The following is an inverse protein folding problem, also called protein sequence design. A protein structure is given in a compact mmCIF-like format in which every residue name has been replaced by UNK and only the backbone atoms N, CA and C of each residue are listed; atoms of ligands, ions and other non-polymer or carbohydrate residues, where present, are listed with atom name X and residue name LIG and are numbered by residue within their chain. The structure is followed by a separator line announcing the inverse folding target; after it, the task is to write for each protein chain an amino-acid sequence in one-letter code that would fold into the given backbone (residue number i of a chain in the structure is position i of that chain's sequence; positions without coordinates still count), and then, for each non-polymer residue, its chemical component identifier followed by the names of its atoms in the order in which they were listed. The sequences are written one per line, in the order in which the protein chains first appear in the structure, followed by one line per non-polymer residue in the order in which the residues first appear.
data_IF_711700025487
#
_entry.id   IF_711700025487
#
_cell.length_a   1.000
_cell.length_b   1.000
_cell.length_c   1.000
_cell.angle_alpha   90.00
_cell.angle_beta   90.00
_cell.angle_gamma   90.00
#
_symmetry.space_group_name_H-M   'P 1'
#
loop_
_entity.id
_entity.type
_entity.pdbx_description
1 polymer ?
#
# COMPACT_ATOMS: atom_id res chain seq x y z
N UNK A 1 11.05 11.04 12.24
CA UNK A 1 10.63 10.24 12.47
C UNK A 1 11.22 8.90 12.15
N UNK A 2 11.05 8.04 13.07
CA UNK A 2 11.37 6.88 13.29
C UNK A 2 10.36 5.77 12.47
N UNK A 3 11.56 4.75 11.59
CA UNK A 3 10.80 3.72 10.86
C UNK A 3 11.45 2.40 10.97
N UNK A 4 10.25 1.59 11.37
CA UNK A 4 10.79 0.32 11.29
C UNK A 4 10.52 -0.68 10.15
N UNK A 5 11.75 -1.17 9.68
CA UNK A 5 11.75 -1.85 7.86
C UNK A 5 12.30 -3.56 8.49
N UNK A 6 10.67 -4.48 8.04
CA UNK A 6 11.23 -5.98 7.73
C UNK A 6 12.17 -6.45 6.95
N UNK A 7 13.33 -6.36 7.53
CA UNK A 7 14.20 -6.61 6.82
C UNK A 7 14.73 -7.86 5.84
N UNK A 8 13.52 -8.77 6.33
CA UNK A 8 13.43 -10.16 5.41
C UNK A 8 12.34 -10.33 4.27
N UNK A 9 11.52 -8.86 4.23
CA UNK A 9 10.86 -9.36 3.15
C UNK A 9 10.41 -9.60 1.94
N UNK A 10 11.93 -9.54 1.25
CA UNK A 10 11.55 -9.36 0.00
C UNK A 10 12.21 -10.73 -0.54
N UNK A 11 12.20 -10.70 -2.08
CA UNK A 11 12.69 -12.28 -2.54
C UNK A 11 14.31 -11.93 -2.30
N UNK A 12 14.67 -10.61 -2.65
CA UNK A 12 16.17 -10.40 -2.47
C UNK A 12 16.87 -10.40 -1.28
N UNK A 13 15.92 -10.39 -0.06
CA UNK A 13 16.49 -9.89 1.10
C UNK A 13 17.87 -10.56 1.72
N UNK A 14 18.76 -9.87 2.95
CA UNK A 14 18.02 -8.42 3.51
C UNK A 14 18.74 -7.39 2.56
N UNK A 15 19.48 -7.72 1.61
CA UNK A 15 20.04 -6.64 0.88
C UNK A 15 19.36 -5.41 0.22
N UNK A 16 18.18 -5.62 -0.72
CA UNK A 16 17.21 -4.23 -1.01
C UNK A 16 16.64 -4.02 0.47
N UNK A 17 16.61 -4.03 1.00
CA UNK A 17 15.93 -3.30 3.09
C UNK A 17 17.36 -2.68 3.60
N UNK A 18 18.37 -3.45 3.43
CA UNK A 18 19.18 -2.84 4.04
C UNK A 18 20.15 -1.21 3.20
N UNK A 19 19.81 -1.62 1.75
CA UNK A 19 20.83 -0.31 0.89
C UNK A 19 19.62 0.88 0.74
N UNK A 20 18.46 0.34 1.26
CA UNK A 20 16.96 1.48 1.04
C UNK A 20 17.40 1.88 2.31
N UNK A 21 17.17 1.79 3.55
CA UNK A 21 17.35 2.23 4.65
C UNK A 21 18.57 3.07 5.11
N UNK A 22 19.45 2.51 4.27
CA UNK A 22 21.14 3.31 4.41
C UNK A 22 20.80 4.87 3.07
N UNK A 23 19.98 4.08 2.09
CA UNK A 23 19.94 5.57 1.21
C UNK A 23 18.42 6.80 2.10
N UNK A 24 17.69 6.10 2.52
CA UNK A 24 16.91 6.77 3.41
C UNK A 24 17.35 7.95 4.25
N UNK A 25 18.57 7.19 5.19
CA UNK A 25 19.27 7.92 6.01
C UNK A 25 20.07 8.68 5.21
N UNK A 26 20.68 8.89 4.70
CA UNK A 26 21.59 9.60 3.65
C UNK A 26 20.68 10.73 2.87
N UNK A 27 19.23 10.47 2.61
CA UNK A 27 18.58 11.55 2.01
C UNK A 27 17.68 12.42 2.98
N UNK A 28 18.18 12.32 3.78
CA UNK A 28 17.12 12.60 5.67
C UNK A 28 15.74 12.29 5.29
N UNK A 29 14.89 11.16 4.43
CA UNK A 29 13.34 10.96 4.79
C UNK A 29 13.14 10.91 6.07
N UNK A 30 14.42 9.99 6.87
CA UNK A 30 13.95 9.71 8.42
C UNK A 30 14.82 10.16 9.11
N UNK A 31 14.53 10.23 10.73
CA UNK A 31 15.60 10.34 11.62
C UNK A 31 16.43 8.98 11.96
N UNK A 32 15.55 7.70 11.96
CA UNK A 32 15.96 6.64 12.11
C UNK A 32 15.76 5.61 11.46
N UNK A 33 16.36 4.75 11.38
CA UNK A 33 15.59 3.42 10.64
C UNK A 33 16.30 2.08 11.67
N UNK A 34 14.83 1.57 11.54
CA UNK A 34 14.92 0.22 12.62
C UNK A 34 14.96 -1.33 11.82
N UNK A 35 16.03 -1.78 11.52
CA UNK A 35 15.97 -3.70 10.49
C UNK A 35 15.18 -4.46 11.56
N UNK A 36 14.32 -4.71 11.44
CA UNK A 36 13.81 -6.03 12.56
C UNK A 36 14.23 -7.04 11.13
N UNK A 37 14.76 -8.21 11.90
CA UNK A 37 15.06 -9.61 11.66
C UNK A 37 16.61 -10.45 11.80
N UNK A 38 17.08 -11.12 11.66
CA UNK A 38 17.80 -11.82 11.90
C UNK A 38 19.48 -11.02 12.26
N UNK A 39 19.52 -10.64 12.92
CA UNK A 39 21.21 -10.09 13.35
C UNK A 39 22.18 -9.76 12.98
N UNK A 40 22.76 -11.09 12.89
CA UNK A 40 24.10 -11.57 12.52
C UNK A 40 24.01 -11.60 11.04
N UNK A 41 22.60 -12.04 10.42
CA UNK A 41 22.85 -11.28 8.65
C UNK A 41 22.95 -10.13 8.32
N UNK A 42 22.12 -9.31 9.28
CA UNK A 42 22.04 -7.80 9.18
C UNK A 42 23.62 -7.06 9.78
N UNK A 43 23.82 -7.37 10.36
CA UNK A 43 25.33 -6.85 11.06
C UNK A 43 25.91 -7.19 9.67
N UNK A 44 26.45 -8.49 9.26
CA UNK A 44 27.07 -8.62 8.45
C UNK A 44 26.84 -7.86 6.76
N UNK A 45 25.94 -7.31 7.23
CA UNK A 45 25.24 -7.05 5.51
C UNK A 45 25.64 -5.10 5.98
N UNK A 46 25.06 -5.14 6.94
CA UNK A 46 25.66 -3.67 7.12
C UNK A 46 27.04 -3.23 6.98
N UNK A 47 28.15 -4.13 7.53
CA UNK A 47 29.67 -3.79 7.23
C UNK A 47 29.57 -3.60 5.72
N UNK A 48 29.11 -3.37 5.04
CA UNK A 48 29.23 -3.43 3.16
C UNK A 48 29.28 -1.34 3.04
N UNK A 49 28.38 -0.81 4.18
CA UNK A 49 28.52 0.35 3.85
C UNK A 49 28.77 1.07 5.23
N UNK A 50 28.81 2.80 4.69
CA UNK A 50 28.93 3.59 5.58
C UNK A 50 27.96 4.27 6.03
N UNK A 51 27.40 4.48 7.26
CA UNK A 51 26.04 5.10 7.76
C UNK A 51 26.40 5.72 9.01
N UNK A 52 25.60 6.37 9.88
CA UNK A 52 25.73 6.78 11.31
C UNK A 52 24.89 5.83 11.84
N UNK A 53 26.00 5.05 12.82
CA UNK A 53 25.29 3.75 13.68
C UNK A 53 23.99 4.18 14.65
N UNK A 54 24.02 5.45 15.46
CA UNK A 54 23.32 5.75 15.83
C UNK A 54 21.95 5.72 15.20
N UNK A 55 21.80 6.28 13.82
CA UNK A 55 20.79 6.07 13.07
C UNK A 55 20.21 5.26 12.54
N UNK A 56 21.00 3.75 12.71
CA UNK A 56 20.15 2.64 11.97
C UNK A 56 20.40 1.54 13.47
N UNK A 57 19.68 1.20 14.08
CA UNK A 57 19.51 -0.35 15.03
C UNK A 57 18.94 -1.20 14.45
N UNK A 58 19.49 -2.12 14.67
CA UNK A 58 18.78 -3.43 14.69
C UNK A 58 17.65 -3.89 15.67
N UNK A 59 16.56 -4.50 15.17
CA UNK A 59 15.47 -5.29 15.88
C UNK A 59 15.95 -6.78 15.83
N UNK A 60 16.34 -7.32 16.67
CA UNK A 60 16.33 -8.85 16.43
C UNK A 60 15.86 -9.64 16.41
N UNK A 61 14.97 -11.04 15.36
CA UNK A 61 14.05 -11.29 15.10
C UNK A 61 14.41 -12.75 14.66
N UNK A 62 14.14 -14.15 15.31
CA UNK A 62 14.87 -14.97 14.82
C UNK A 62 13.77 -16.11 13.68
N UNK A 63 12.61 -15.40 13.26
CA UNK A 63 11.77 -15.99 12.56
C UNK A 63 11.71 -15.62 11.24
N UNK A 64 11.04 -15.69 9.97
CA UNK A 64 10.79 -14.89 8.87
C UNK A 64 9.53 -15.15 8.54
N UNK A 65 8.40 -14.66 8.17
CA UNK A 65 7.32 -15.40 7.41
C UNK A 65 7.92 -15.28 5.62
N UNK A 66 7.70 -16.35 5.81
CA UNK A 66 7.67 -16.60 3.74
C UNK A 66 6.45 -16.28 2.74
N UNK A 67 7.09 -15.63 1.75
CA UNK A 67 6.01 -15.62 0.45
C UNK A 67 5.19 -16.55 0.58
N UNK A 68 5.40 -17.82 0.56
CA UNK A 68 4.52 -19.31 0.61
C UNK A 68 3.84 -19.17 1.86
N UNK A 69 4.00 -18.52 3.21
CA UNK A 69 3.26 -18.93 3.66
C UNK A 69 1.72 -18.80 3.76
N UNK A 70 0.99 -19.07 4.51
CA UNK A 70 -0.37 -18.62 4.48
C UNK A 70 -0.54 -17.62 5.65
N UNK A 71 -1.23 -16.49 5.33
CA UNK A 71 -0.84 -15.24 6.24
C UNK A 71 -1.42 -15.11 7.94
N UNK A 72 -2.54 -15.84 7.45
CA UNK A 72 -3.17 -15.51 9.03
C UNK A 72 -2.79 -16.91 9.84
N UNK A 73 -2.13 -18.13 9.59
CA UNK A 73 -1.52 -19.06 10.29
C UNK A 73 -0.13 -18.76 10.81
N UNK A 74 0.74 -17.85 9.55
CA UNK A 74 2.06 -17.71 10.31
C UNK A 74 1.98 -16.09 11.12
N UNK A 75 0.95 -15.49 10.74
CA UNK A 75 1.27 -14.34 12.10
C UNK A 75 0.76 -14.72 13.51
N UNK A 76 0.15 -16.28 13.62
CA UNK A 76 -0.53 -16.56 15.00
C UNK A 76 0.68 -17.65 15.28
N UNK A 77 1.23 -18.26 14.36
CA UNK A 77 3.16 -19.30 15.06
C UNK A 77 4.06 -18.79 15.05
N UNK A 78 4.65 -17.67 14.03
CA UNK A 78 5.68 -17.37 14.03
C UNK A 78 5.80 -15.77 14.58
N UNK A 79 5.23 -16.31 16.02
CA UNK A 79 5.54 -14.59 16.83
C UNK A 79 6.89 -13.66 16.86
N UNK A 80 8.18 -14.34 17.17
CA UNK A 80 9.30 -14.21 16.90
C UNK A 80 9.96 -13.87 15.38
N UNK A 81 8.91 -13.03 14.68
CA UNK A 81 9.31 -12.79 13.27
C UNK A 81 9.47 -11.48 12.95
N UNK A 82 10.56 -11.03 11.88
CA UNK A 82 10.74 -9.69 11.53
C UNK A 82 9.28 -8.82 11.62
N UNK A 83 8.59 -8.94 10.78
CA UNK A 83 7.27 -8.67 10.50
C UNK A 83 6.27 -8.43 11.58
N UNK A 84 5.76 -9.36 12.44
CA UNK A 84 5.29 -9.12 13.30
C UNK A 84 6.37 -8.28 14.71
N UNK A 85 7.37 -8.32 15.23
CA UNK A 85 7.85 -7.68 16.32
C UNK A 85 8.25 -6.27 15.54
N UNK A 86 8.23 -5.79 14.60
CA UNK A 86 8.32 -4.71 13.74
C UNK A 86 6.78 -4.28 13.89
N UNK A 87 5.64 -5.00 14.21
CA UNK A 87 4.84 -3.97 13.82
C UNK A 87 3.85 -4.02 15.41
N UNK A 88 4.72 -5.12 16.67
CA UNK A 88 4.49 -4.71 17.71
C UNK A 88 5.61 -3.18 18.24
N UNK A 89 6.57 -3.17 17.71
CA UNK A 89 7.61 -2.13 17.81
C UNK A 89 6.74 -0.46 17.64
N UNK A 90 5.96 -0.39 16.20
CA UNK A 90 5.03 0.70 16.29
C UNK A 90 3.80 0.47 17.17
N UNK A 91 3.41 -0.21 17.59
CA UNK A 91 2.52 -0.35 18.95
C UNK A 91 2.69 0.20 20.24
N UNK A 92 3.79 0.05 20.32
CA UNK A 92 4.66 0.23 21.54
C UNK A 92 5.05 1.69 21.48
N UNK A 93 4.88 2.39 20.10
CA UNK A 93 5.27 3.98 19.91
C UNK A 93 6.89 4.02 19.99
N UNK A 94 7.55 2.92 19.74
CA UNK A 94 8.94 3.28 19.30
C UNK A 94 9.47 3.46 18.19
N UNK A 95 8.50 2.54 17.24
CA UNK A 95 8.26 3.35 15.62
C UNK A 95 7.39 3.95 15.55
N UNK A 96 7.51 5.25 14.57
CA UNK A 96 6.22 5.87 14.16
C UNK A 96 5.75 4.94 12.79
N UNK A 97 5.96 4.14 12.02
CA UNK A 97 5.71 3.12 11.05
C UNK A 97 6.32 2.32 10.61
N UNK A 98 5.59 0.88 10.17
CA UNK A 98 6.38 -0.09 9.71
C UNK A 98 5.96 -0.17 8.10
N UNK A 99 7.46 -0.31 7.09
CA UNK A 99 7.55 -1.02 5.59
C UNK A 99 8.15 -2.18 5.64
N UNK A 100 7.37 -3.23 5.05
CA UNK A 100 7.16 -4.49 4.44
C UNK A 100 7.70 -4.80 2.87
N UNK A 101 8.43 -5.23 2.39
CA UNK A 101 8.12 -5.85 0.77
C UNK A 101 7.85 -7.12 1.15
N UNK A 102 7.14 -7.75 2.26
CA UNK A 102 7.23 -8.83 2.22
C UNK A 102 5.38 -9.58 1.89
N UNK A 103 5.04 -10.94 1.85
CA UNK A 103 3.89 -11.15 1.95
C UNK A 103 2.50 -9.75 1.87
N UNK A 104 1.67 -9.74 1.13
CA UNK A 104 0.81 -8.24 1.20
C UNK A 104 -0.45 -8.85 2.48
N UNK A 105 -0.67 -10.16 2.35
CA UNK A 105 -1.69 -10.74 3.17
C UNK A 105 -1.33 -10.77 4.83
N UNK A 106 0.05 -11.26 4.59
CA UNK A 106 0.91 -11.52 5.88
C UNK A 106 0.68 -9.45 6.74
N UNK A 107 1.47 -8.94 5.85
CA UNK A 107 1.03 -7.29 6.64
C UNK A 107 -0.39 -6.95 6.79
N UNK A 108 -1.31 -6.94 6.08
CA UNK A 108 -2.55 -6.85 6.21
C UNK A 108 -3.12 -6.98 7.37
N UNK A 109 -2.72 -8.44 7.72
CA UNK A 109 -2.91 -9.10 8.56
C UNK A 109 -2.44 -9.05 10.40
N UNK A 110 -1.27 -8.87 9.95
CA UNK A 110 -0.61 -8.50 10.95
C UNK A 110 -0.76 -6.75 11.89
N UNK A 111 -1.10 -5.88 10.83
CA UNK A 111 -1.74 -4.76 10.55
C UNK A 111 -2.39 -4.63 11.15
N UNK A 112 -4.04 -5.07 11.16
CA UNK A 112 -5.35 -5.33 11.49
C UNK A 112 -5.17 -5.97 12.78
N UNK A 113 -4.44 -7.05 12.88
CA UNK A 113 -3.99 -7.87 14.52
C UNK A 113 -3.99 -6.57 15.60
N UNK A 114 -2.69 -6.14 15.11
CA UNK A 114 -1.88 -5.38 16.06
C UNK A 114 -2.50 -4.01 16.07
N UNK A 115 -2.92 -2.92 15.25
CA UNK A 115 -2.79 -2.05 15.35
C UNK A 115 -4.68 -1.49 15.30
N UNK A 116 -5.41 -2.57 14.80
CA UNK A 116 -6.94 -2.01 14.75
C UNK A 116 -7.27 -1.06 13.14
N UNK A 117 -8.48 -0.90 12.99
CA UNK A 117 -8.37 0.33 12.53
C UNK A 117 -8.98 1.16 12.55
N UNK A 118 -8.56 2.38 12.04
CA UNK A 118 -9.09 4.20 12.51
C UNK A 118 -10.49 3.87 12.87
N UNK A 119 -11.03 4.88 14.20
CA UNK A 119 -12.75 4.34 14.80
C UNK A 119 -13.74 4.80 13.64
N UNK A 120 -14.47 4.27 13.00
CA UNK A 120 -15.39 4.40 12.24
C UNK A 120 -15.06 3.86 10.78
N UNK A 121 -13.79 3.36 10.65
CA UNK A 121 -13.37 3.06 9.28
C UNK A 121 -13.76 1.48 9.18
N UNK A 122 -15.12 0.84 8.45
CA UNK A 122 -15.23 -0.39 8.03
C UNK A 122 -14.68 -1.00 8.23
N UNK A 123 -13.50 -0.79 6.79
CA UNK A 123 -12.52 -1.67 6.33
C UNK A 123 -11.18 -1.00 5.94
N UNK A 124 -10.32 -1.18 6.07
CA UNK A 124 -8.83 -0.78 5.24
C UNK A 124 -9.42 -0.98 3.93
N UNK A 125 -8.45 -0.20 3.42
CA UNK A 125 -8.38 -0.39 2.02
C UNK A 125 -6.87 -0.59 1.56
N UNK A 126 -6.46 -1.23 0.38
CA UNK A 126 -4.69 -1.09 -0.13
C UNK A 126 -5.13 -0.02 -1.20
N UNK A 127 -4.09 0.93 -1.22
CA UNK A 127 -3.90 2.05 -2.06
C UNK A 127 -2.67 2.41 -2.69
N UNK A 128 -2.56 2.19 -4.08
CA UNK A 128 -1.46 3.00 -4.88
C UNK A 128 -1.74 3.78 -5.26
N UNK A 129 0.09 4.63 -5.60
CA UNK A 129 -0.32 5.82 -6.43
C UNK A 129 0.56 5.68 -7.89
N UNK A 130 -0.63 5.66 -9.02
CA UNK A 130 -0.04 5.62 -10.09
C UNK A 130 0.53 6.77 -11.38
N UNK A 131 1.88 6.63 -11.58
CA UNK A 131 2.38 7.08 -12.30
C UNK A 131 1.18 7.31 -13.84
N UNK A 132 0.88 8.91 -14.57
CA UNK A 132 -0.20 8.70 -15.56
C UNK A 132 0.66 10.25 -16.48
N UNK A 133 -0.26 10.34 -17.63
CA UNK A 133 0.29 11.40 -18.67
C UNK A 133 -0.07 12.73 -18.04
N UNK A 134 -0.51 12.51 -16.85
CA UNK A 134 -0.81 14.51 -16.20
C UNK A 134 -0.32 14.47 -15.04
N UNK A 135 -1.23 13.61 -14.20
CA UNK A 135 -1.32 13.52 -12.94
C UNK A 135 -0.96 12.73 -12.19
N UNK A 136 -0.53 12.21 -11.02
CA UNK A 136 -0.29 11.10 -10.17
C UNK A 136 -2.00 10.60 -10.01
N UNK A 137 -2.20 8.95 -10.10
CA UNK A 137 -3.82 8.80 -9.75
C UNK A 137 -4.01 7.67 -8.41
N UNK A 138 -4.56 8.50 -7.56
CA UNK A 138 -4.79 6.70 -6.15
C UNK A 138 -5.63 6.15 -6.76
N UNK A 139 -5.49 5.12 -6.31
CA UNK A 139 -6.39 3.98 -6.55
C UNK A 139 -6.89 3.28 -5.75
N UNK A 140 -8.03 3.13 -4.89
CA UNK A 140 -8.65 2.54 -3.62
C UNK A 140 -9.64 1.56 -4.08
N UNK A 141 -9.69 -0.07 -3.86
CA UNK A 141 -8.90 -0.73 -2.91
C UNK A 141 -8.46 -1.75 -4.15
N UNK A 142 -7.11 -2.03 -4.02
CA UNK A 142 -6.67 -2.75 -5.27
C UNK A 142 -6.21 -4.23 -4.70
N UNK A 143 -7.09 -4.64 -3.77
CA UNK A 143 -6.71 -6.58 -2.95
C UNK A 143 -6.59 -6.31 -1.58
N UNK A 144 -7.08 -5.15 -0.49
CA UNK A 144 -7.63 -5.67 1.05
C UNK A 144 -9.19 -6.33 0.83
N UNK A 145 -10.06 -6.09 -0.08
CA UNK A 145 -11.21 -7.00 0.16
C UNK A 145 -11.72 -7.42 -0.98
N UNK A 146 -11.66 -8.03 -1.01
CA UNK A 146 -12.49 -9.07 -2.31
C UNK A 146 -14.06 -8.84 -2.71
N UNK A 147 -14.68 -8.81 -1.43
CA UNK A 147 -16.24 -8.31 -1.31
C UNK A 147 -16.76 -6.82 -0.36
N UNK A 148 -16.69 -6.03 -1.04
CA UNK A 148 -17.33 -4.41 -0.72
C UNK A 148 -19.10 -4.53 -0.57
N UNK A 149 -19.15 -3.66 0.34
CA UNK A 149 -20.86 -2.83 0.99
C UNK A 149 -20.38 -1.40 -0.21
N UNK A 150 -20.97 -1.07 -0.49
CA UNK A 150 -21.23 0.77 -0.83
C UNK A 150 -20.73 1.50 -0.01
N UNK A 151 -20.81 1.42 1.72
CA UNK A 151 -20.60 2.01 2.65
C UNK A 151 -19.21 1.91 2.71
N UNK A 152 -18.17 0.66 2.02
CA UNK A 152 -16.93 0.24 2.26
C UNK A 152 -16.29 1.49 1.09
N UNK A 153 -17.25 1.49 -0.03
CA UNK A 153 -16.30 2.31 -1.36
C UNK A 153 -16.53 3.96 -1.41
N UNK A 154 -17.83 4.11 -0.59
CA UNK A 154 -17.74 5.81 -0.08
C UNK A 154 -16.58 6.19 0.78
N UNK A 155 -16.09 5.18 2.17
CA UNK A 155 -15.27 5.31 2.76
C UNK A 155 -14.17 5.34 2.19
N UNK A 156 -13.50 4.70 0.98
CA UNK A 156 -12.73 4.84 0.46
C UNK A 156 -12.17 5.85 -0.57
N UNK A 157 -13.88 6.24 -0.91
CA UNK A 157 -13.45 7.68 -1.50
C UNK A 157 -12.82 8.53 -0.72
N UNK A 158 -13.35 9.27 0.92
CA UNK A 158 -13.04 9.89 1.50
C UNK A 158 -11.84 9.29 1.96
N UNK A 159 -11.17 8.48 2.16
CA UNK A 159 -9.89 7.84 2.84
C UNK A 159 -8.92 8.56 1.25
N UNK A 160 -9.20 8.11 0.06
CA UNK A 160 -8.34 8.57 -0.88
C UNK A 160 -8.39 10.26 -0.95
N UNK A 161 -9.38 10.63 -0.94
CA UNK A 161 -9.22 12.24 -0.88
C UNK A 161 -8.67 13.03 0.29
N UNK A 162 -8.20 12.45 1.58
CA UNK A 162 -7.71 12.87 2.57
C UNK A 162 -5.75 12.49 2.07
N UNK A 163 -5.76 11.39 2.09
CA UNK A 163 -4.86 11.22 1.32
C UNK A 163 -4.45 11.83 0.16
N UNK A 164 -4.82 12.05 -0.93
CA UNK A 164 -4.44 13.19 -1.64
C UNK A 164 -4.35 14.14 -1.26
N UNK A 165 -5.17 14.87 -0.23
CA UNK A 165 -4.52 16.41 -0.05
C UNK A 165 -3.46 16.34 0.83
N UNK A 166 -3.34 15.28 1.61
CA UNK A 166 -2.23 15.10 1.98
C UNK A 166 -0.41 15.14 1.41
N UNK A 167 -0.45 13.78 0.59
CA UNK A 167 0.18 13.44 -0.01
C UNK A 167 1.12 14.33 -1.76
N UNK A 168 -0.40 15.00 -2.19
CA UNK A 168 -0.19 15.01 -3.73
C UNK A 168 -0.60 16.89 -3.52
N UNK A 169 -0.70 17.50 -2.64
CA UNK A 169 -1.38 18.90 -1.82
C UNK A 169 -2.71 19.45 -2.66
N UNK A 170 -3.26 18.49 -3.21
CA UNK A 170 -4.56 18.75 -3.88
C UNK A 170 -5.57 19.47 -3.38
N UNK A 171 -5.87 20.25 -3.17
CA UNK A 171 -7.03 20.97 -2.05
C UNK A 171 -8.36 20.18 -2.22
N UNK A 172 -8.46 19.50 -3.71
CA UNK A 172 -10.32 19.70 -3.70
C UNK A 172 -9.84 18.25 -4.62
N UNK A 173 -9.47 16.87 -4.38
CA UNK A 173 -9.55 15.78 -5.31
C UNK A 173 -10.64 15.65 -6.22
N UNK A 174 -10.53 15.14 -7.40
CA UNK A 174 -11.39 14.84 -7.84
C UNK A 174 -11.47 13.38 -7.61
N UNK A 175 -12.76 12.76 -7.70
CA UNK A 175 -12.85 11.37 -7.03
C UNK A 175 -13.66 10.80 -8.24
N UNK A 176 -13.32 9.94 -9.04
CA UNK A 176 -13.71 8.99 -10.08
C UNK A 176 -14.60 7.28 -9.57
N UNK A 177 -15.26 7.07 -9.70
CA UNK A 177 -15.61 5.10 -9.97
C UNK A 177 -15.58 4.59 -11.14
N UNK A 178 -14.14 3.65 -10.51
CA UNK A 178 -14.19 2.92 -11.64
C UNK A 178 -15.43 1.96 -12.14
N UNK A 179 -15.92 1.81 -13.49
CA UNK A 179 -17.28 1.46 -14.18
C UNK A 179 -16.89 0.82 -15.31
N UNK A 180 -17.69 0.25 -15.90
CA UNK A 180 -18.05 -0.60 -17.57
C UNK A 180 -18.25 0.52 -18.57
N UNK A 181 -18.76 1.67 -18.33
CA UNK A 181 -19.07 2.70 -18.66
C UNK A 181 -19.28 4.10 -18.33
N UNK A 182 -19.51 5.18 -18.80
CA UNK A 182 -19.52 6.68 -18.24
C UNK A 182 -20.64 7.04 -17.75
N UNK A 183 -21.71 6.45 -17.69
CA UNK A 183 -23.39 6.90 -17.83
C UNK A 183 -23.56 6.07 -16.41
N UNK A 184 -24.14 7.26 -15.41
CA UNK A 184 -24.22 6.72 -14.43
C UNK A 184 -25.38 5.74 -13.90
N UNK A 185 -26.11 5.24 -15.01
CA UNK A 185 -26.63 3.37 -15.43
C UNK A 185 -25.90 2.44 -15.32
N UNK A 186 -25.06 2.77 -15.70
CA UNK A 186 -23.64 1.35 -15.60
C UNK A 186 -23.16 0.79 -14.68
N UNK A 187 -23.06 -0.70 -14.87
CA UNK A 187 -22.01 -1.37 -13.00
C UNK A 187 -23.48 -2.14 -13.36
N UNK A 188 -22.43 -2.59 -11.66
CA UNK A 188 -23.69 -4.15 -11.20
C UNK A 188 -24.14 -3.12 -10.07
N UNK A 189 -25.15 -3.93 -9.25
CA UNK A 189 -26.53 -3.73 -7.90
C UNK A 189 -25.18 -2.48 -7.03
N UNK A 190 -24.09 -2.90 -6.96
CA UNK A 190 -22.83 -2.57 -5.71
C UNK A 190 -22.62 -0.76 -6.19
N UNK A 191 -22.12 -1.02 -7.98
CA UNK A 191 -21.57 0.52 -7.81
C UNK A 191 -22.39 1.67 -8.62
N UNK A 192 -24.10 0.65 -9.16
CA UNK A 192 -25.25 2.08 -8.91
C UNK A 192 -25.07 2.46 -7.60
N UNK A 193 -25.23 1.68 -6.47
CA UNK A 193 -25.68 2.31 -5.12
C UNK A 193 -24.25 3.23 -4.54
N UNK A 194 -23.11 2.88 -4.68
CA UNK A 194 -22.31 3.97 -4.60
C UNK A 194 -21.85 5.36 -5.24
N UNK A 195 -22.30 5.24 -6.43
CA UNK A 195 -22.65 6.09 -7.57
C UNK A 195 -23.80 7.32 -6.87
N UNK A 196 -24.88 6.89 -7.05
CA UNK A 196 -25.87 7.42 -5.73
C UNK A 196 -25.61 7.82 -4.63
N UNK A 197 -24.23 7.63 -4.15
CA UNK A 197 -24.33 7.73 -2.54
C UNK A 197 -23.20 9.40 -2.24
N UNK A 198 -22.26 8.72 -3.34
CA UNK A 198 -21.23 9.65 -3.92
C UNK A 198 -21.46 11.35 -4.67
N UNK A 199 -22.71 10.93 -5.51
CA UNK A 199 -23.25 11.85 -6.01
C UNK A 199 -24.33 12.82 -5.21
N UNK A 200 -24.75 12.79 -3.85
CA UNK A 200 -25.49 12.85 -2.97
C UNK A 200 -24.46 13.81 -2.01
N UNK A 201 -23.55 13.07 -1.96
CA UNK A 201 -22.26 13.85 -1.25
C UNK A 201 -21.34 14.89 -1.37
N UNK A 202 -22.04 16.04 -0.77
CA UNK A 202 -21.84 17.72 -0.89
C UNK A 202 -20.02 17.14 -0.52
N UNK A 203 -19.42 16.16 0.51
CA UNK A 203 -18.19 16.63 0.67
C UNK A 203 -16.73 15.71 -0.48
N UNK A 204 -17.66 15.05 -1.22
CA UNK A 204 -16.49 14.71 -1.98
C UNK A 204 -16.47 15.12 -3.41
N UNK A 205 -15.39 15.73 -4.10
CA UNK A 205 -15.58 15.94 -5.29
C UNK A 205 -15.87 15.32 -6.48
N UNK A 206 -17.23 14.69 -6.73
CA UNK A 206 -17.63 13.26 -7.48
C UNK A 206 -17.77 13.61 -8.98
N UNK A 207 -16.68 13.79 -9.69
CA UNK A 207 -16.81 13.85 -10.99
C UNK A 207 -18.05 12.51 -11.73
N UNK A 208 -18.13 11.42 -11.81
CA UNK A 208 -18.84 10.68 -12.00
C UNK A 208 -18.03 9.27 -12.15
N UNK A 209 -18.62 8.19 -13.19
CA UNK A 209 -17.62 6.94 -13.80
C UNK A 209 -16.49 6.98 -14.67
N UNK A 210 -15.90 6.69 -14.38
CA UNK A 210 -14.57 6.15 -15.44
C UNK A 210 -14.40 5.41 -15.95
N UNK A 211 -13.97 4.75 -16.78
CA UNK A 211 -13.30 2.89 -17.51
C UNK A 211 -11.98 3.07 -17.89
N UNK A 212 -11.95 1.74 -18.14
CA UNK A 212 -10.73 1.06 -17.53
C UNK A 212 -9.30 1.73 -18.79
N UNK A 213 -9.94 2.67 -19.76
CA UNK A 213 -9.24 3.12 -20.85
C UNK A 213 -8.79 4.66 -20.29
N UNK A 214 -9.29 4.89 -19.28
CA UNK A 214 -9.64 6.21 -18.82
C UNK A 214 -7.79 5.92 -17.65
N UNK A 215 -7.90 4.99 -16.81
CA UNK A 215 -6.85 5.07 -16.28
C UNK A 215 -5.11 5.38 -17.29
N UNK A 216 -4.57 5.94 -16.13
CA UNK A 216 -3.20 6.12 -16.32
C UNK A 216 -3.11 7.54 -17.20
N UNK A 217 -4.23 8.46 -17.74
CA UNK A 217 -4.44 9.66 -18.25
C UNK A 217 -4.39 10.57 -17.18
N UNK A 218 -4.63 10.24 -15.86
CA UNK A 218 -4.47 11.32 -14.74
C UNK A 218 -5.75 12.12 -15.07
N UNK A 219 -6.79 11.26 -15.41
CA UNK A 219 -8.60 12.16 -15.39
C UNK A 219 -9.29 12.21 -14.26
N UNK A 220 -8.56 11.93 -12.97
CA UNK A 220 -8.94 11.69 -11.35
C UNK A 220 -7.94 11.90 -10.28
N UNK A 221 -8.31 12.37 -9.09
CA UNK A 221 -7.05 12.19 -8.56
C UNK A 221 -7.05 11.16 -7.69
N UNK A 222 -8.23 10.40 -7.23
CA UNK A 222 -8.65 9.71 -6.56
C UNK A 222 -9.56 8.41 -7.51
N UNK A 223 -9.54 7.28 -7.15
CA UNK A 223 -9.98 6.20 -8.40
C UNK A 223 -10.89 5.14 -7.13
N UNK A 224 -11.82 4.89 -7.54
CA UNK A 224 -12.37 3.96 -6.23
C UNK A 224 -12.97 2.51 -7.03
N UNK A 225 -13.00 1.47 -6.29
CA UNK A 225 -13.30 0.03 -6.89
C UNK A 225 -12.84 -0.42 -5.58
N UNK A 226 -14.07 -1.74 -5.70
CA UNK A 226 -14.01 -3.00 -4.79
C UNK A 226 -12.36 -3.82 -4.93
N UNK A 227 -11.71 -4.22 -4.07
CA UNK A 227 -10.46 -5.08 -4.18
C UNK A 227 -10.37 -6.03 -4.94
N UNK A 228 -11.18 -6.61 -5.45
CA UNK A 228 -11.71 -7.68 -6.53
C UNK A 228 -11.00 -6.62 -8.09
N UNK A 229 -12.03 -5.94 -8.44
CA UNK A 229 -11.70 -5.34 -9.86
C UNK A 229 -10.44 -4.76 -9.80
N UNK A 230 -9.79 -3.81 -8.53
CA UNK A 230 -8.78 -3.35 -8.20
C UNK A 230 -7.60 -4.33 -8.52
N UNK A 231 -7.86 -5.18 -7.87
CA UNK A 231 -6.76 -5.88 -8.11
C UNK A 231 -6.38 -6.44 -9.77
N UNK A 232 -7.32 -6.93 -9.89
CA UNK A 232 -7.46 -7.73 -11.54
C UNK A 232 -7.29 -6.68 -12.30
N UNK A 233 -7.21 -4.91 -12.20
CA UNK A 233 -6.85 -3.87 -12.98
C UNK A 233 -5.24 -4.26 -12.90
N UNK A 234 -4.88 -3.89 -12.08
CA UNK A 234 -3.53 -3.04 -11.61
C UNK A 234 -2.48 -4.41 -11.85
N UNK A 235 -2.59 -5.64 -11.82
CA UNK A 235 -2.50 -6.68 -12.54
C UNK A 235 -1.91 -7.13 -14.36
N UNK A 236 -3.18 -6.31 -14.85
CA UNK A 236 -3.21 -6.05 -16.21
C UNK A 236 -2.36 -4.77 -16.43
N UNK A 237 -2.24 -3.97 -15.65
CA UNK A 237 -1.94 -2.92 -15.80
C UNK A 237 0.04 -3.11 -16.16
N UNK A 238 0.13 -3.86 -15.22
CA UNK A 238 1.88 -4.58 -14.84
C UNK A 238 1.93 -5.35 -16.16
N UNK A 239 1.03 -6.67 -16.24
CA UNK A 239 1.41 -7.47 -17.34
C UNK A 239 1.44 -6.63 -18.66
N UNK A 240 0.81 -5.71 -18.71
CA UNK A 240 0.89 -4.72 -20.17
C UNK A 240 2.21 -3.98 -20.34
N UNK A 241 2.64 -3.35 -19.44
CA UNK A 241 3.94 -2.53 -19.18
C UNK A 241 4.55 -3.41 -19.34
N UNK A 242 5.11 -4.56 -18.63
CA UNK A 242 6.30 -5.38 -18.88
C UNK A 242 6.04 -5.87 -20.25
N UNK A 243 5.09 -6.50 -20.90
CA UNK A 243 4.59 -7.08 -22.25
C UNK A 243 5.59 -5.94 -23.02
N UNK A 244 5.20 -4.57 -23.11
CA UNK A 244 5.64 -3.75 -23.83
C UNK A 244 7.50 -3.22 -23.71
N UNK A 245 7.54 -3.72 -22.92
CA UNK A 245 8.94 -2.96 -22.55
C UNK A 245 9.57 -4.52 -22.91
N UNK A 246 9.33 -5.57 -23.27
CA UNK A 246 10.17 -6.61 -23.35
C UNK A 246 10.33 -6.98 -24.98
N UNK A 247 8.99 -6.29 -25.80
CA UNK A 247 8.77 -6.29 -27.18
C UNK A 247 9.95 -5.05 -27.45
N UNK A 248 10.36 -4.11 -26.83
CA UNK A 248 10.95 -3.06 -27.40
C UNK A 248 12.46 -3.08 -26.97
N UNK A 249 12.83 -4.14 -25.96
CA UNK A 249 13.98 -4.69 -25.97
C UNK A 249 14.70 -5.47 -26.90
N UNK A 250 13.57 -6.34 -28.08
CA UNK A 250 13.97 -7.15 -28.71
C UNK A 250 13.86 -6.51 -30.43
N UNK A 251 13.83 -5.04 -30.20
CA UNK A 251 14.01 -4.11 -31.57
C UNK A 251 15.45 -3.47 -31.15
#
# INVERSE_FOLDING_TARGET
MRIVVDAFGSDNAPSPEVEGAILAIKEEFCSKIILAGKENILRKQLEKFYYDPARIEILPASEIISMTDSPAAAIKKKKDSSLVRAAELVKEGKADCLVSAGNTGAVMTVSLLTYGRIKNVLRPAIAITLPTLQKPEIILDVGANVDCSPENLVQFAELGTLYSRFFHDVQNPEVALLNIGEESVKGNYLVKKVYAKLEADSNINFIGNIEGKDLLKGVADVIVCDGFVGNVMLKTVEGVALAIFSMMKEQ
#
